data_IF_066905575592
#
_entry.id   IF_066905575592
#
_cell.length_a   1.000
_cell.length_b   1.000
_cell.length_c   1.000
_cell.angle_alpha   90.00
_cell.angle_beta   90.00
_cell.angle_gamma   90.00
#
_symmetry.space_group_name_H-M   'P 1'
#
loop_
_entity.id
_entity.type
_entity.pdbx_description
1 polymer ?
#
# COMPACT_ATOMS: atom_id res chain seq x y z
N UNK A 1 26.43 0.92 -10.38
CA UNK A 1 27.66 2.28 -10.02
C UNK A 1 27.96 2.58 -8.89
N UNK A 2 28.51 2.61 -8.12
CA UNK A 2 29.36 2.54 -6.92
C UNK A 2 29.70 3.87 -6.82
N UNK A 3 28.87 4.88 -7.07
CA UNK A 3 28.63 6.31 -7.09
C UNK A 3 27.78 7.09 -6.18
N UNK A 4 27.85 8.07 -5.17
CA UNK A 4 27.15 7.90 -4.39
C UNK A 4 26.83 9.98 -5.06
N UNK A 5 25.65 10.12 -5.34
CA UNK A 5 25.59 11.04 -6.40
C UNK A 5 24.38 12.16 -5.27
N UNK A 6 24.46 13.35 -5.05
CA UNK A 6 23.84 14.55 -4.53
C UNK A 6 22.52 14.52 -5.90
N UNK A 7 21.38 15.02 -5.11
CA UNK A 7 20.79 15.04 -5.37
C UNK A 7 20.58 16.07 -7.15
N UNK A 8 19.88 15.81 -7.86
CA UNK A 8 20.79 16.48 -9.32
C UNK A 8 19.65 18.05 -9.31
N UNK A 9 18.78 18.31 -8.27
CA UNK A 9 18.01 19.48 -9.05
C UNK A 9 16.88 19.97 -9.86
N UNK A 10 17.19 18.61 -10.50
CA UNK A 10 16.47 19.07 -12.03
C UNK A 10 15.63 18.07 -12.79
N UNK A 11 15.93 16.57 -11.90
CA UNK A 11 14.61 15.46 -12.71
C UNK A 11 13.60 15.75 -11.94
N UNK A 12 12.50 14.81 -12.64
CA UNK A 12 11.21 14.67 -12.36
C UNK A 12 11.37 14.48 -10.99
N UNK A 13 11.98 13.42 -10.25
CA UNK A 13 11.68 12.84 -8.87
C UNK A 13 12.49 14.28 -7.67
N UNK A 14 13.18 14.98 -8.46
CA UNK A 14 13.59 16.44 -7.78
C UNK A 14 12.60 17.64 -7.54
N UNK A 15 11.84 17.33 -8.85
CA UNK A 15 10.88 18.55 -9.09
C UNK A 15 9.53 18.32 -8.45
N UNK A 16 9.48 16.67 -8.04
CA UNK A 16 7.97 16.51 -8.05
C UNK A 16 7.44 16.79 -6.01
N UNK A 17 6.62 17.80 -6.50
CA UNK A 17 6.64 18.78 -4.51
C UNK A 17 5.16 17.73 -4.29
N UNK A 18 4.92 16.42 -4.85
CA UNK A 18 3.92 16.23 -4.11
C UNK A 18 3.52 16.10 -2.54
N UNK A 19 2.74 16.32 -1.96
CA UNK A 19 2.62 15.96 -0.78
C UNK A 19 2.51 14.90 0.16
N UNK A 20 3.46 14.89 0.85
CA UNK A 20 3.41 13.56 1.59
C UNK A 20 2.54 13.30 3.05
N UNK A 21 1.65 12.73 3.13
CA UNK A 21 0.75 12.89 4.29
C UNK A 21 0.99 11.33 5.66
N UNK A 22 0.64 11.65 6.36
CA UNK A 22 0.74 10.42 7.34
C UNK A 22 -0.18 9.31 7.12
N UNK A 23 0.67 8.23 7.03
CA UNK A 23 -0.25 6.86 6.39
C UNK A 23 -0.34 6.11 7.14
N UNK A 24 0.31 6.27 8.47
CA UNK A 24 0.08 5.16 9.66
C UNK A 24 -1.52 4.21 10.36
N UNK A 25 -2.02 4.76 10.08
CA UNK A 25 -3.34 4.35 9.89
C UNK A 25 -3.77 3.82 8.73
N UNK A 26 -3.60 4.10 7.83
CA UNK A 26 -3.65 3.03 6.39
C UNK A 26 -3.02 1.83 6.51
N UNK A 27 -1.41 2.15 6.81
CA UNK A 27 -0.83 1.30 7.09
C UNK A 27 -0.95 0.06 7.83
N UNK A 28 -1.68 0.23 9.08
CA UNK A 28 -2.12 -0.68 9.87
C UNK A 28 -3.69 -1.32 9.51
N UNK A 29 -4.19 -0.71 8.45
CA UNK A 29 -5.70 -1.10 8.63
C UNK A 29 -5.29 -2.59 7.16
N UNK A 30 -3.73 -1.85 6.42
CA UNK A 30 -3.14 -2.62 5.58
C UNK A 30 -2.72 -3.93 6.01
N UNK A 31 -2.01 -3.92 6.52
CA UNK A 31 -1.26 -4.68 7.86
C UNK A 31 -2.45 -5.97 8.81
N UNK A 32 -3.33 -5.60 8.96
CA UNK A 32 -4.47 -6.16 9.53
C UNK A 32 -5.20 -7.22 8.69
N UNK A 33 -5.36 -6.68 7.20
CA UNK A 33 -5.42 -7.55 6.14
C UNK A 33 -5.05 -8.60 5.81
N UNK A 34 -3.28 -8.40 6.07
CA UNK A 34 -2.74 -8.95 5.38
C UNK A 34 -2.42 -10.18 6.20
N UNK A 35 -2.09 -9.96 7.50
CA UNK A 35 -2.42 -10.65 8.43
C UNK A 35 -3.48 -12.08 8.63
N UNK A 36 -4.72 -10.98 8.42
CA UNK A 36 -6.12 -12.10 8.22
C UNK A 36 -6.04 -12.85 7.43
N UNK A 37 -5.43 -12.45 6.23
CA UNK A 37 -5.64 -13.01 5.19
C UNK A 37 -4.32 -14.03 5.01
N UNK A 38 -3.60 -14.11 6.02
CA UNK A 38 -2.41 -15.13 6.08
C UNK A 38 -0.92 -15.17 5.18
N UNK A 39 -1.08 -13.74 4.98
CA UNK A 39 0.44 -13.51 4.41
C UNK A 39 0.51 -13.95 2.93
N UNK A 40 -0.54 -14.40 2.77
CA UNK A 40 -0.22 -15.46 1.08
C UNK A 40 -0.63 -14.72 -0.38
N UNK A 41 -1.71 -13.33 -0.12
CA UNK A 41 -2.37 -12.38 -1.16
C UNK A 41 -1.50 -11.44 -1.45
N UNK A 42 -1.86 -11.41 -2.82
CA UNK A 42 -0.65 -10.21 -3.55
C UNK A 42 -2.00 -8.70 -3.35
N UNK A 43 -1.16 -7.00 -3.86
CA UNK A 43 -1.98 -6.46 -3.56
C UNK A 43 -3.59 -6.41 -3.86
N UNK A 44 -3.68 -6.99 -5.38
CA UNK A 44 -5.00 -6.80 -5.70
C UNK A 44 -6.33 -7.22 -4.86
N UNK A 45 -5.73 -8.58 -4.36
CA UNK A 45 -6.88 -9.37 -2.93
C UNK A 45 -7.11 -7.98 -2.23
N UNK A 46 -5.95 -8.13 -1.07
CA UNK A 46 -5.90 -7.01 -0.38
C UNK A 46 -6.72 -5.53 -0.55
N UNK A 47 -6.42 -5.25 -1.66
CA UNK A 47 -7.19 -4.18 -2.16
C UNK A 47 -9.11 -4.08 -1.78
N UNK A 48 -9.23 -5.67 -2.14
CA UNK A 48 -10.65 -5.85 -2.21
C UNK A 48 -11.00 -6.62 -0.87
N UNK A 49 -10.41 -6.91 -0.06
CA UNK A 49 -11.14 -7.07 1.46
C UNK A 49 -10.88 -5.64 2.04
N UNK A 50 -9.87 -4.75 2.31
CA UNK A 50 -9.73 -3.58 2.19
C UNK A 50 -11.05 -2.77 2.18
N UNK A 51 -11.55 -2.94 0.46
CA UNK A 51 -12.73 -2.04 0.26
C UNK A 51 -13.86 -2.84 0.04
N UNK A 52 -14.25 -3.97 0.91
CA UNK A 52 -15.17 -4.70 1.24
C UNK A 52 -16.22 -5.43 -0.45
N UNK A 53 -15.03 -5.43 -1.40
CA UNK A 53 -15.67 -6.30 -2.77
C UNK A 53 -15.32 -7.21 -2.41
N UNK A 54 -16.59 -7.75 -2.70
CA UNK A 54 -17.03 -9.44 -2.87
C UNK A 54 -16.64 -9.84 -4.42
N UNK A 55 -15.61 -10.00 -4.55
CA UNK A 55 -14.95 -10.87 -5.77
C UNK A 55 -14.40 -12.16 -5.21
N UNK A 56 -15.24 -12.96 -6.20
CA UNK A 56 -15.00 -14.49 -6.53
C UNK A 56 -14.15 -15.05 -5.63
N UNK A 57 -12.58 -14.51 -5.40
CA UNK A 57 -11.51 -14.90 -4.81
C UNK A 57 -11.62 -14.80 -3.17
N UNK A 58 -12.15 -13.37 -2.84
CA UNK A 58 -12.57 -13.29 -1.54
C UNK A 58 -13.95 -14.15 -1.12
N UNK A 59 -14.71 -14.31 -1.76
CA UNK A 59 -15.79 -15.10 -1.60
C UNK A 59 -15.79 -16.63 -1.55
N UNK A 60 -14.70 -17.44 -2.26
CA UNK A 60 -14.07 -18.10 -2.31
C UNK A 60 -12.88 -18.80 -1.03
N UNK A 61 -13.04 -18.08 -0.07
CA UNK A 61 -12.06 -18.23 1.05
C UNK A 61 -12.68 -17.37 2.17
N UNK A 62 -13.63 -17.05 2.47
CA UNK A 62 -14.71 -16.29 3.35
C UNK A 62 -14.04 -15.09 3.92
N UNK A 63 -13.22 -14.55 3.06
CA UNK A 63 -12.63 -13.27 3.63
C UNK A 63 -13.53 -11.93 3.60
N UNK A 64 -14.84 -11.89 3.28
CA UNK A 64 -15.80 -11.16 3.30
C UNK A 64 -16.33 -11.23 4.97
N UNK A 65 -16.16 -12.28 6.03
CA UNK A 65 -16.36 -12.34 7.45
C UNK A 65 -14.81 -11.96 7.85
N UNK A 66 -13.76 -11.50 7.39
CA UNK A 66 -12.76 -10.62 8.16
C UNK A 66 -12.83 -9.36 8.68
N UNK A 67 -12.43 -8.91 9.90
CA UNK A 67 -12.94 -7.97 10.51
C UNK A 67 -11.85 -6.72 9.75
N UNK A 68 -11.15 -7.10 8.82
CA UNK A 68 -10.51 -5.96 7.97
C UNK A 68 -11.69 -5.86 6.62
N UNK A 69 -12.63 -6.36 6.57
CA UNK A 69 -13.09 -6.30 5.35
C UNK A 69 -14.21 -4.83 5.32
N UNK A 70 -13.77 -4.03 4.31
CA UNK A 70 -14.80 -2.94 3.77
C UNK A 70 -14.06 -2.01 5.13
N UNK A 71 -12.98 -2.16 6.03
CA UNK A 71 -12.76 -0.96 6.69
C UNK A 71 -12.25 -0.01 6.00
N UNK A 72 -11.42 0.25 4.93
CA UNK A 72 -10.85 1.27 4.23
C UNK A 72 -11.84 1.81 3.23
N UNK A 73 -13.11 1.86 2.97
CA UNK A 73 -13.94 2.54 1.99
C UNK A 73 -14.01 3.85 2.23
N UNK A 74 -13.41 4.54 3.16
CA UNK A 74 -13.10 5.78 2.58
C UNK A 74 -12.74 6.25 1.88
N UNK A 75 -11.61 5.50 1.37
CA UNK A 75 -10.63 6.05 0.38
C UNK A 75 -10.92 5.26 -0.84
N UNK A 76 -10.00 5.68 -2.20
CA UNK A 76 -10.16 4.83 -3.51
C UNK A 76 -9.73 3.94 -3.41
N UNK A 77 -9.67 2.89 -4.67
CA UNK A 77 -8.76 1.97 -5.24
C UNK A 77 -7.37 2.57 -5.10
N UNK A 78 -7.38 3.71 -5.80
CA UNK A 78 -5.85 3.60 -6.39
C UNK A 78 -5.00 4.18 -5.47
N UNK A 79 -5.36 4.77 -3.94
CA UNK A 79 -5.34 5.26 -2.97
C UNK A 79 -4.15 3.90 -2.21
N UNK A 80 -5.17 3.06 -2.24
CA UNK A 80 -4.82 1.40 -1.16
C UNK A 80 -3.52 0.83 -2.22
N UNK A 81 -3.86 0.78 -3.79
CA UNK A 81 -2.76 -0.08 -4.40
C UNK A 81 -1.47 1.29 -4.40
N UNK A 82 -1.41 2.54 -4.31
CA UNK A 82 -0.28 3.20 -4.10
C UNK A 82 0.15 2.95 -3.06
N UNK A 83 -0.62 3.17 -1.95
CA UNK A 83 0.02 2.60 -0.55
C UNK A 83 0.33 1.49 -0.25
N UNK A 84 0.15 0.14 -0.51
CA UNK A 84 0.80 -1.16 -0.50
C UNK A 84 1.98 -0.96 -1.63
N UNK A 85 1.97 -0.53 -2.69
CA UNK A 85 3.46 -0.16 -3.28
C UNK A 85 4.81 0.36 -2.94
N UNK A 86 4.24 1.93 -2.18
CA UNK A 86 4.88 2.60 -1.08
C UNK A 86 5.52 1.47 -0.10
N UNK A 87 4.64 1.15 0.96
CA UNK A 87 4.96 0.30 1.85
C UNK A 87 6.04 -1.25 1.34
N UNK A 88 6.19 -1.38 0.43
CA UNK A 88 7.11 -2.24 -0.37
C UNK A 88 8.32 -1.84 -0.40
N UNK A 89 8.29 -0.67 -1.45
CA UNK A 89 9.41 0.39 -1.42
C UNK A 89 9.77 0.73 0.04
N UNK A 90 9.34 0.89 0.65
CA UNK A 90 9.80 1.76 2.20
C UNK A 90 10.58 0.21 3.08
N UNK A 91 10.19 -0.89 2.62
CA UNK A 91 10.60 -2.06 3.48
C UNK A 91 9.26 -2.18 4.44
N UNK A 92 8.41 -2.00 4.36
CA UNK A 92 7.48 -2.18 5.37
C UNK A 92 6.46 -3.84 5.17
N UNK A 93 6.56 -3.54 3.45
CA UNK A 93 5.93 -5.05 3.28
C UNK A 93 7.34 -5.85 2.57
N UNK A 94 7.26 -7.15 2.21
CA UNK A 94 8.08 -8.13 1.22
C UNK A 94 7.46 -8.72 0.60
N UNK A 95 7.44 -8.71 -1.13
CA UNK A 95 7.07 -9.33 -1.89
C UNK A 95 7.36 -11.21 -0.80
N UNK A 96 6.32 -12.31 -0.65
CA UNK A 96 6.70 -13.54 -0.74
C UNK A 96 8.05 -14.13 -1.02
N UNK A 97 9.18 -14.54 -0.03
CA UNK A 97 10.33 -15.12 -0.24
C UNK A 97 10.08 -16.58 -0.69
N UNK A 98 8.65 -16.95 -0.65
CA UNK A 98 8.63 -18.07 -1.04
C UNK A 98 8.12 -18.87 -2.31
N UNK A 99 7.74 -17.68 -3.11
CA UNK A 99 7.78 -17.58 -4.67
C UNK A 99 6.19 -17.36 -5.36
N UNK A 100 5.20 -17.91 -4.33
CA UNK A 100 4.00 -17.71 -4.86
C UNK A 100 3.26 -16.32 -5.06
N UNK A 101 4.19 -15.05 -4.96
CA UNK A 101 3.28 -13.33 -5.08
C UNK A 101 2.76 -12.88 -4.23
N UNK A 102 2.63 -13.79 -3.09
CA UNK A 102 1.46 -12.96 -1.88
C UNK A 102 2.79 -11.70 -0.96
N UNK A 103 1.70 -10.55 -0.48
CA UNK A 103 2.57 -9.68 0.63
C UNK A 103 2.61 -10.51 2.31
N UNK A 104 3.95 -10.27 2.45
CA UNK A 104 4.33 -10.29 4.01
C UNK A 104 4.90 -8.75 4.50
N UNK A 105 4.30 -9.45 6.29
CA UNK A 105 4.66 -8.19 6.58
C UNK A 105 6.36 -8.43 7.22
N UNK A 106 7.07 -7.40 6.96
CA UNK A 106 8.30 -7.12 7.24
C UNK A 106 8.73 -6.40 8.61
N UNK A 107 9.83 -6.83 9.35
CA UNK A 107 9.96 -6.68 10.94
C UNK A 107 9.72 -4.78 11.17
N UNK A 108 10.20 -4.20 9.98
CA UNK A 108 9.93 -2.96 9.82
C UNK A 108 8.07 -2.82 10.32
N UNK A 109 7.36 -3.49 9.13
CA UNK A 109 6.03 -3.13 9.42
C UNK A 109 5.40 -3.50 11.01
N UNK A 110 6.07 -4.93 11.17
CA UNK A 110 5.48 -5.01 13.04
C UNK A 110 5.70 -4.34 13.65
N UNK A 111 6.89 -3.45 13.36
CA UNK A 111 7.27 -2.00 14.50
C UNK A 111 6.25 -1.25 14.19
N UNK A 112 5.58 -1.32 13.18
CA UNK A 112 4.83 0.53 12.62
C UNK A 112 3.98 0.13 13.20
N UNK A 113 3.22 -1.46 13.08
CA UNK A 113 1.86 -1.85 13.75
C UNK A 113 1.55 -2.26 14.89
N UNK A 114 2.99 -1.95 16.07
CA UNK A 114 3.17 -1.75 17.29
C UNK A 114 2.93 -0.57 18.08
N UNK A 115 3.36 0.75 17.11
CA UNK A 115 3.27 1.92 16.98
C UNK A 115 4.61 2.15 17.47
N UNK A 116 5.65 2.21 16.50
CA UNK A 116 7.26 1.90 16.75
C UNK A 116 7.54 2.82 15.32
N UNK A 117 7.84 3.77 14.73
CA UNK A 117 8.28 4.36 13.75
C UNK A 117 6.85 4.98 12.86
N UNK A 118 7.33 5.86 11.98
CA UNK A 118 6.80 6.18 11.30
C UNK A 118 6.65 5.93 9.60
N UNK A 119 5.26 5.89 9.48
CA UNK A 119 5.13 6.14 7.76
C UNK A 119 4.40 7.12 7.30
N UNK A 120 5.46 7.63 6.04
CA UNK A 120 4.21 8.85 4.97
C UNK A 120 4.46 8.20 3.88
N UNK A 121 3.54 8.62 2.85
CA UNK A 121 3.39 8.43 1.90
C UNK A 121 3.12 9.32 1.18
N UNK A 122 3.48 9.10 -0.96
CA UNK A 122 3.21 10.01 -1.21
C UNK A 122 1.39 10.45 -1.66
N UNK A 123 0.81 10.96 -1.36
CA UNK A 123 -0.34 11.08 -2.09
C UNK A 123 -0.68 10.94 -3.42
N UNK A 124 -0.83 10.47 -4.61
CA UNK A 124 -1.57 10.80 -5.96
C UNK A 124 -2.03 11.88 -5.85
N UNK A 125 -1.95 13.34 -6.18
CA UNK A 125 -2.68 13.99 -6.50
C UNK A 125 -4.01 13.65 -7.67
N UNK A 126 -5.01 13.46 -6.57
CA UNK A 126 -6.38 13.69 -7.44
C UNK A 126 -6.11 13.96 -8.90
N UNK A 127 -6.15 12.89 -10.15
CA UNK A 127 -5.51 13.72 -11.24
C UNK A 127 -6.48 14.77 -11.68
N UNK A 128 -5.77 15.66 -11.99
CA UNK A 128 -6.50 17.07 -12.36
C UNK A 128 -6.88 16.54 -13.37
N UNK A 129 -8.27 16.55 -13.78
CA UNK A 129 -9.38 16.50 -14.83
C UNK A 129 -8.78 17.33 -16.01
N UNK A 130 -8.69 16.57 -16.74
CA UNK A 130 -8.68 17.62 -18.23
C UNK A 130 -7.60 18.28 -18.20
N UNK A 131 -6.09 17.86 -19.14
CA UNK A 131 -5.52 18.74 -19.87
C UNK A 131 -6.06 18.52 -21.64
N UNK A 132 -6.28 19.56 -22.24
CA UNK A 132 -7.46 19.64 -23.32
C UNK A 132 -7.03 18.65 -24.35
N UNK A 133 -7.75 17.97 -24.89
CA UNK A 133 -7.85 17.38 -26.33
C UNK A 133 -7.83 18.75 -27.17
N UNK A 134 -6.36 19.59 -27.63
CA UNK A 134 -6.58 20.70 -29.01
C UNK A 134 -6.86 19.28 -30.47
#
# INVERSE_FOLDING_TARGET
FGEHAAACGNCDNCLDQTPHEDGEAEARIVFAAIAQTGERFGAGHIVDVVLGHESEKVLARNHQRLASFGTGVAQKKNVWQSLIRQLVAAGFLSLDPGGHGGLAIAEKGRELARGQGTFRYRVEMRNRAARGKT
#
